data_IF_590949443238
#
_entry.id   IF_590949443238
#
_cell.length_a   1.000
_cell.length_b   1.000
_cell.length_c   1.000
_cell.angle_alpha   90.00
_cell.angle_beta   90.00
_cell.angle_gamma   90.00
#
_symmetry.space_group_name_H-M   'P 1'
#
loop_
_entity.id
_entity.type
_entity.pdbx_description
1 polymer ?
#
# COMPACT_ATOMS: atom_id res chain seq x y z
N UNK A 1 15.90 -24.41 -28.93
CA UNK A 1 15.50 -22.87 -28.74
C UNK A 1 16.75 -23.35 -27.35
N UNK A 2 17.76 -23.12 -27.78
CA UNK A 2 19.17 -22.94 -26.83
C UNK A 2 19.01 -21.36 -26.72
N UNK A 3 18.48 -21.09 -25.32
CA UNK A 3 18.33 -19.58 -24.75
C UNK A 3 19.82 -19.29 -24.21
N UNK A 4 20.00 -18.29 -25.35
CA UNK A 4 21.59 -17.53 -25.28
C UNK A 4 22.47 -17.14 -24.17
N UNK A 5 22.89 -18.55 -23.49
CA UNK A 5 24.19 -18.16 -21.96
C UNK A 5 24.74 -16.90 -22.01
N UNK A 6 24.84 -15.97 -22.17
CA UNK A 6 25.88 -14.69 -21.62
C UNK A 6 27.07 -15.52 -21.15
N UNK A 7 27.97 -15.53 -21.54
CA UNK A 7 29.73 -15.40 -21.39
C UNK A 7 29.83 -15.30 -19.82
N UNK A 8 30.34 -15.73 -19.07
CA UNK A 8 30.19 -15.75 -17.73
C UNK A 8 30.86 -14.23 -16.90
N UNK A 9 31.58 -13.42 -17.99
CA UNK A 9 31.80 -12.31 -17.71
C UNK A 9 30.96 -11.15 -17.92
N UNK A 10 29.96 -11.42 -18.97
CA UNK A 10 28.76 -11.01 -19.20
C UNK A 10 27.92 -10.91 -18.23
N UNK A 11 27.55 -12.16 -17.90
CA UNK A 11 26.59 -12.18 -16.89
C UNK A 11 27.34 -11.40 -15.87
N UNK A 12 28.52 -11.93 -15.08
CA UNK A 12 28.79 -10.75 -14.18
C UNK A 12 28.47 -9.47 -14.32
N UNK A 13 28.11 -8.60 -15.19
CA UNK A 13 28.51 -6.95 -15.48
C UNK A 13 26.77 -7.24 -15.72
N UNK A 14 26.18 -7.60 -15.84
CA UNK A 14 24.72 -8.05 -15.33
C UNK A 14 23.70 -8.06 -13.80
N UNK A 15 24.80 -8.78 -13.53
CA UNK A 15 24.60 -8.93 -12.05
C UNK A 15 24.63 -7.95 -11.26
N UNK A 16 25.95 -7.62 -11.63
CA UNK A 16 26.30 -5.32 -10.84
C UNK A 16 25.21 -4.55 -11.29
N UNK A 17 25.11 -5.04 -12.42
CA UNK A 17 23.92 -3.75 -12.88
C UNK A 17 22.87 -4.11 -12.42
N UNK A 18 21.89 -4.95 -11.97
CA UNK A 18 20.68 -5.38 -11.48
C UNK A 18 20.82 -5.07 -10.13
N UNK A 19 22.22 -5.76 -9.25
CA UNK A 19 22.51 -5.21 -7.78
C UNK A 19 22.31 -3.90 -7.50
N UNK A 20 22.94 -2.97 -8.36
CA UNK A 20 23.14 -1.09 -8.55
C UNK A 20 21.69 -0.38 -8.65
N UNK A 21 20.39 -1.26 -8.29
CA UNK A 21 19.13 -0.72 -8.27
C UNK A 21 18.79 0.59 -7.66
N UNK A 22 18.82 1.14 -8.81
CA UNK A 22 18.39 2.93 -8.38
C UNK A 22 17.29 3.26 -7.88
N UNK A 23 16.10 2.32 -8.21
CA UNK A 23 15.34 2.40 -7.13
C UNK A 23 14.79 1.45 -6.00
N UNK A 24 15.78 1.63 -4.68
CA UNK A 24 15.55 1.38 -3.11
C UNK A 24 15.28 2.90 -2.57
N UNK A 25 14.49 3.19 -2.83
CA UNK A 25 13.37 4.26 -2.12
C UNK A 25 12.87 3.74 -0.88
N UNK A 26 13.57 4.21 0.25
CA UNK A 26 13.24 4.14 1.65
C UNK A 26 11.69 4.19 1.84
N UNK A 27 11.17 2.83 1.56
CA UNK A 27 9.42 2.51 2.00
C UNK A 27 9.04 2.76 3.28
N UNK A 28 8.20 3.48 3.24
CA UNK A 28 7.50 3.79 4.83
C UNK A 28 6.82 2.59 4.76
N UNK A 29 7.26 1.98 6.39
CA UNK A 29 5.83 0.78 6.47
C UNK A 29 4.92 1.00 6.42
N UNK A 30 3.87 0.44 5.84
CA UNK A 30 2.80 0.44 5.37
C UNK A 30 1.57 -0.10 7.36
N UNK A 31 1.04 0.48 7.52
CA UNK A 31 0.59 0.54 8.57
C UNK A 31 -0.83 0.07 8.68
N UNK A 32 -1.13 -1.21 8.14
CA UNK A 32 -2.84 -1.48 7.91
C UNK A 32 -3.39 -1.24 9.01
N UNK A 33 -3.30 -1.54 9.97
CA UNK A 33 -4.18 -1.54 11.38
C UNK A 33 -4.74 0.03 11.49
N UNK A 34 -3.60 0.85 11.59
CA UNK A 34 -3.69 2.43 11.45
C UNK A 34 -4.78 2.73 10.10
N UNK A 35 -4.67 2.56 9.00
CA UNK A 35 -6.05 2.64 8.04
C UNK A 35 -6.94 1.27 8.27
N UNK A 36 -7.15 0.65 8.99
CA UNK A 36 -8.75 0.00 9.21
C UNK A 36 -9.60 0.48 10.34
N UNK A 37 -8.42 1.23 11.65
CA UNK A 37 -9.19 2.03 12.80
C UNK A 37 -9.65 3.09 12.39
N UNK A 38 -8.86 4.02 11.19
CA UNK A 38 -9.67 5.27 10.54
C UNK A 38 -10.51 4.98 9.78
N UNK A 39 -10.91 4.04 9.22
CA UNK A 39 -12.22 3.62 8.31
C UNK A 39 -13.33 3.10 9.03
N UNK A 40 -12.91 2.42 10.16
CA UNK A 40 -14.35 2.33 11.45
C UNK A 40 -14.72 3.33 11.95
N UNK A 41 -13.77 4.33 12.24
CA UNK A 41 -13.60 5.76 13.23
C UNK A 41 -14.82 6.52 12.37
N UNK A 42 -14.26 6.61 11.01
CA UNK A 42 -14.97 8.06 10.20
C UNK A 42 -16.80 7.02 9.91
N UNK A 43 -16.94 5.73 9.87
CA UNK A 43 -17.82 5.25 9.56
C UNK A 43 -19.04 5.21 10.45
N UNK A 44 -18.44 5.03 11.84
CA UNK A 44 -19.08 4.88 13.20
C UNK A 44 -19.62 6.44 13.26
N UNK A 45 -18.78 7.41 13.18
CA UNK A 45 -19.17 9.10 12.91
C UNK A 45 -20.06 9.74 12.47
N UNK A 46 -19.94 9.03 11.30
CA UNK A 46 -21.50 9.50 10.17
C UNK A 46 -22.37 8.84 10.41
N UNK A 47 -22.69 7.50 10.97
CA UNK A 47 -23.20 6.32 11.54
C UNK A 47 -24.13 7.36 12.91
N UNK A 48 -23.34 7.34 13.72
CA UNK A 48 -23.93 8.18 15.07
C UNK A 48 -24.82 9.94 14.56
N UNK A 49 -24.00 10.26 13.51
CA UNK A 49 -24.32 11.56 13.49
C UNK A 49 -25.73 11.87 12.50
N UNK A 50 -25.55 10.63 11.72
CA UNK A 50 -26.84 10.41 10.91
C UNK A 50 -28.16 9.72 11.86
N UNK A 51 -27.54 9.25 12.94
CA UNK A 51 -29.00 8.73 13.74
C UNK A 51 -29.37 9.78 14.55
N UNK A 52 -28.36 10.59 14.99
CA UNK A 52 -28.90 11.64 15.97
C UNK A 52 -29.71 13.07 15.06
N UNK A 53 -29.41 13.19 13.97
CA UNK A 53 -30.01 14.02 12.64
C UNK A 53 -31.55 13.17 12.47
N UNK A 54 -31.42 12.03 12.47
CA UNK A 54 -32.74 11.32 12.26
C UNK A 54 -33.48 11.88 13.84
N UNK A 55 -33.36 11.25 14.59
CA UNK A 55 -33.71 12.03 16.24
C UNK A 55 -34.14 13.55 16.04
N UNK A 56 -33.12 14.15 16.00
CA UNK A 56 -33.81 15.80 15.62
C UNK A 56 -34.49 16.07 14.96
N UNK A 57 -34.59 15.34 13.82
CA UNK A 57 -35.20 15.96 12.96
C UNK A 57 -37.13 15.42 13.01
N UNK A 58 -37.20 14.51 14.29
CA UNK A 58 -38.41 13.72 14.52
C UNK A 58 -38.87 13.01 14.01
N UNK A 59 -38.18 12.45 12.93
CA UNK A 59 -38.41 11.47 11.70
C UNK A 59 -38.68 9.96 12.63
N UNK A 60 -39.23 9.83 13.34
CA UNK A 60 -39.82 8.52 14.02
C UNK A 60 -41.37 8.90 14.41
#
# INVERSE_FOLDING_TARGET
MSERKLYPEDQKRVDEYLKTGYNVTPRKPFKPMRMIIMLITVVTVFSAFSIFLARSSGVY
#
